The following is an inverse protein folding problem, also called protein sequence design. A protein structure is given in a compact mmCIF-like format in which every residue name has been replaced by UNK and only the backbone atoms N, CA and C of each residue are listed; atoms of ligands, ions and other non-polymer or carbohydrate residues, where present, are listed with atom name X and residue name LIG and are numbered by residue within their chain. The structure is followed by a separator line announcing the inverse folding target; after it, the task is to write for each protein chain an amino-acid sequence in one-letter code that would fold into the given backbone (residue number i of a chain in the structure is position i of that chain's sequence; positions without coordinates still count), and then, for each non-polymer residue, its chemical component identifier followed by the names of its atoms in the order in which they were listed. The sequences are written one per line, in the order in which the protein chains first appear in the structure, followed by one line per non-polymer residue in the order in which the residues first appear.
data_IF_497676122617
#
_entry.id   IF_497676122617
#
_cell.length_a   1.000
_cell.length_b   1.000
_cell.length_c   1.000
_cell.angle_alpha   90.00
_cell.angle_beta   90.00
_cell.angle_gamma   90.00
#
_symmetry.space_group_name_H-M   'P 1'
#
loop_
_entity.id
_entity.type
_entity.pdbx_description
1 polymer ?
#
# COMPACT_ATOMS: atom_id res chain seq x y z
N UNK A 1 7.23 -14.63 29.30
CA UNK A 1 8.42 -14.09 28.78
C UNK A 1 7.63 -12.42 27.56
N UNK A 2 7.97 -11.51 27.90
CA UNK A 2 7.85 -10.42 27.08
C UNK A 2 8.58 -10.67 25.47
N UNK A 3 7.98 -10.50 24.77
CA UNK A 3 9.14 -10.05 23.47
C UNK A 3 9.27 -8.74 23.50
N UNK A 4 10.77 -8.79 23.02
CA UNK A 4 11.23 -7.55 23.19
C UNK A 4 11.31 -6.87 21.97
N UNK A 5 11.10 -7.54 21.07
CA UNK A 5 10.90 -7.20 19.75
C UNK A 5 9.49 -6.14 19.47
N UNK A 6 9.73 -5.50 19.21
CA UNK A 6 8.26 -3.87 19.01
C UNK A 6 7.92 -4.12 17.76
N UNK A 7 6.64 -4.13 17.29
CA UNK A 7 6.21 -3.63 16.21
C UNK A 7 6.37 -2.53 15.84
N UNK A 8 6.21 -2.52 14.42
CA UNK A 8 6.75 -1.51 13.42
C UNK A 8 5.39 -0.64 12.67
N UNK A 9 4.87 -0.04 12.02
CA UNK A 9 3.71 0.20 11.19
C UNK A 9 4.70 0.08 10.15
N UNK A 10 4.15 -0.19 9.14
CA UNK A 10 4.46 -0.26 7.55
C UNK A 10 3.28 0.21 6.34
N UNK A 11 3.22 0.90 5.99
CA UNK A 11 2.25 1.06 4.96
C UNK A 11 2.15 0.17 3.71
N UNK A 12 0.59 -0.53 3.52
CA UNK A 12 -0.16 -0.83 2.45
C UNK A 12 -0.27 0.01 1.66
N UNK A 13 0.18 -0.18 0.23
CA UNK A 13 -0.52 0.62 -0.86
C UNK A 13 -0.85 0.00 -2.18
N UNK A 14 -2.17 0.20 -2.15
CA UNK A 14 -3.00 -0.75 -3.25
C UNK A 14 -2.51 -0.25 -4.43
N UNK A 15 -2.61 -0.83 -5.74
CA UNK A 15 -1.51 -0.38 -6.86
C UNK A 15 -2.30 -1.01 -7.96
N UNK A 16 -2.12 -0.66 -9.16
CA UNK A 16 -2.47 -1.12 -10.56
C UNK A 16 -4.16 -1.02 -10.40
N UNK A 17 -4.64 -1.97 -11.43
CA UNK A 17 -6.27 -1.97 -11.59
C UNK A 17 -6.45 -3.47 -11.91
N UNK A 18 -7.83 -3.76 -11.61
CA UNK A 18 -8.48 -4.97 -11.48
C UNK A 18 -8.31 -5.67 -13.75
N UNK A 19 -7.84 -7.05 -13.20
CA UNK A 19 -7.83 -7.79 -14.56
C UNK A 19 -8.88 -7.82 -14.85
N UNK A 20 -9.28 -6.88 -16.11
CA UNK A 20 -10.21 -6.64 -17.19
C UNK A 20 -10.83 -7.63 -18.09
N UNK A 21 -9.89 -9.11 -17.43
CA UNK A 21 -10.88 -10.43 -18.44
C UNK A 21 -11.74 -10.82 -17.30
N UNK A 22 -12.10 -10.30 -16.15
CA UNK A 22 -12.36 -10.84 -14.87
C UNK A 22 -13.99 -10.50 -15.04
N UNK A 23 -15.16 -10.74 -14.75
CA UNK A 23 -16.17 -10.48 -14.55
C UNK A 23 -16.94 -9.54 -13.03
N UNK A 24 -17.10 -8.53 -13.11
CA UNK A 24 -17.84 -7.76 -11.71
C UNK A 24 -17.89 -8.63 -10.55
N UNK A 25 -18.95 -9.66 -10.99
CA UNK A 25 -18.98 -10.60 -9.72
C UNK A 25 -18.53 -11.23 -9.09
N UNK A 26 -16.98 -11.74 -10.14
CA UNK A 26 -15.79 -12.45 -9.68
C UNK A 26 -14.61 -11.81 -8.83
N UNK A 27 -14.26 -10.49 -9.04
CA UNK A 27 -14.00 -9.23 -8.73
C UNK A 27 -14.41 -9.20 -7.29
N UNK A 28 -16.09 -8.59 -7.15
CA UNK A 28 -16.61 -8.23 -6.01
C UNK A 28 -16.74 -9.31 -4.97
N UNK A 29 -16.48 -10.78 -5.27
CA UNK A 29 -16.51 -12.15 -4.19
C UNK A 29 -14.87 -11.46 -3.77
N UNK A 30 -13.81 -11.32 -4.42
CA UNK A 30 -12.56 -10.94 -3.77
C UNK A 30 -12.47 -9.73 -2.98
N UNK A 31 -13.39 -8.62 -3.72
CA UNK A 31 -13.55 -7.76 -2.27
C UNK A 31 -14.14 -7.97 -0.96
N UNK A 32 -15.29 -8.92 -1.21
CA UNK A 32 -15.95 -9.36 0.38
C UNK A 32 -15.18 -10.23 0.89
N UNK A 33 -14.28 -11.19 0.40
CA UNK A 33 -12.97 -11.64 1.17
C UNK A 33 -11.88 -10.74 1.71
N UNK A 34 -11.41 -9.64 1.15
CA UNK A 34 -10.67 -8.88 1.18
C UNK A 34 -11.49 -8.34 2.71
N UNK A 35 -12.44 -7.69 2.74
CA UNK A 35 -12.89 -7.14 4.27
C UNK A 35 -12.76 -8.10 5.13
N UNK A 36 -13.18 -9.06 5.13
CA UNK A 36 -13.49 -10.05 6.14
C UNK A 36 -11.66 -10.66 6.88
N UNK A 37 -11.13 -10.32 5.64
CA UNK A 37 -9.60 -10.34 6.17
C UNK A 37 -8.98 -9.58 6.77
N UNK A 38 -9.10 -8.54 6.46
CA UNK A 38 -8.59 -7.54 6.67
C UNK A 38 -9.09 -7.33 8.10
N UNK A 39 -10.88 -7.26 8.09
CA UNK A 39 -11.16 -6.82 9.52
C UNK A 39 -10.45 -7.97 10.62
N UNK A 40 -10.69 -9.27 10.92
CA UNK A 40 -9.97 -10.61 11.43
C UNK A 40 -8.31 -9.74 11.47
N UNK A 41 -7.57 -9.56 10.55
CA UNK A 41 -5.98 -8.87 11.08
C UNK A 41 -5.97 -7.81 11.56
N UNK A 42 -7.04 -6.72 11.81
CA UNK A 42 -7.32 -5.49 12.45
C UNK A 42 -7.41 -5.83 13.96
N UNK A 43 -8.62 -6.92 14.22
CA UNK A 43 -9.20 -7.41 15.75
C UNK A 43 -7.98 -7.98 16.05
N UNK A 44 -6.78 -8.78 15.63
CA UNK A 44 -5.95 -9.50 16.14
C UNK A 44 -4.58 -8.48 16.24
N UNK A 45 -4.87 -7.34 15.95
CA UNK A 45 -4.07 -6.62 16.43
C UNK A 45 -2.27 -6.71 15.25
N UNK A 46 -2.91 -6.72 14.34
CA UNK A 46 -1.77 -6.66 13.21
C UNK A 46 -1.93 -6.30 12.05
N UNK A 47 -2.88 -5.68 11.80
CA UNK A 47 -3.29 -4.60 11.22
C UNK A 47 -3.89 -3.40 11.43
N UNK A 48 -4.00 -2.28 10.81
CA UNK A 48 -4.36 -1.17 10.94
C UNK A 48 -5.14 -0.65 9.90
N UNK A 49 -6.69 -0.36 10.01
CA UNK A 49 -7.42 0.42 8.32
C UNK A 49 -6.94 1.81 7.62
N UNK A 50 -7.19 1.97 7.16
CA UNK A 50 -6.46 2.92 6.49
C UNK A 50 -7.61 3.46 5.49
N UNK A 51 -7.16 4.11 4.16
CA UNK A 51 -8.46 4.65 3.37
C UNK A 51 -8.69 4.32 2.19
N UNK A 52 -9.84 4.25 1.52
CA UNK A 52 -9.77 3.98 0.14
C UNK A 52 -9.63 5.66 -0.71
N UNK A 53 -8.45 5.59 -1.94
CA UNK A 53 -9.01 6.94 -2.60
C UNK A 53 -9.94 7.10 -3.52
N UNK A 54 -10.54 8.62 -3.89
CA UNK A 54 -11.38 8.85 -4.81
C UNK A 54 -10.45 9.26 -6.20
N UNK A 55 -11.42 8.72 -7.19
CA UNK A 55 -10.38 8.38 -8.87
C UNK A 55 -9.96 10.03 -9.13
N UNK A 56 -10.57 10.88 -8.68
CA UNK A 56 -10.41 12.23 -8.92
C UNK A 56 -8.44 12.65 -8.07
N UNK A 57 -8.23 13.18 -8.90
CA UNK A 57 -6.78 13.78 -8.52
C UNK A 57 -5.84 14.92 -9.09
N UNK A 58 -4.89 15.81 -8.58
CA UNK A 58 -4.61 16.21 -9.27
C UNK A 58 -3.07 16.05 -9.11
N UNK A 59 -2.06 16.60 -9.90
CA UNK A 59 -0.52 16.28 -9.82
C UNK A 59 -0.07 17.73 -9.92
N UNK A 60 0.99 18.25 -8.86
CA UNK A 60 1.22 19.25 -8.28
C UNK A 60 2.68 19.66 -8.58
N UNK A 61 3.16 20.48 -9.21
CA UNK A 61 4.68 20.64 -9.69
C UNK A 61 5.21 22.11 -9.55
N UNK A 62 6.15 22.39 -9.76
CA UNK A 62 6.75 23.29 -10.02
C UNK A 62 6.31 24.20 -11.35
N UNK A 63 6.10 23.49 -12.30
CA UNK A 63 5.47 24.00 -13.32
C UNK A 63 4.34 24.21 -13.21
N UNK A 64 3.53 24.35 -12.19
CA UNK A 64 1.51 24.28 -12.13
C UNK A 64 0.92 22.98 -11.49
N UNK A 65 0.23 22.59 -11.72
CA UNK A 65 -0.97 21.80 -11.16
C UNK A 65 -1.62 20.95 -12.51
N UNK A 66 -1.90 20.18 -12.73
CA UNK A 66 -2.11 19.49 -13.85
C UNK A 66 -3.69 18.27 -13.57
N UNK A 67 -4.86 17.90 -13.82
CA UNK A 67 -5.61 16.84 -13.20
C UNK A 67 -5.28 15.21 -13.41
N UNK A 68 -6.02 14.85 -12.87
CA UNK A 68 -5.93 13.32 -13.15
C UNK A 68 -7.55 13.45 -13.04
N UNK A 69 -7.59 12.06 -13.91
CA UNK A 69 -6.70 10.41 -13.22
C UNK A 69 -5.57 10.39 -13.75
N UNK A 70 -5.03 9.46 -13.64
CA UNK A 70 -3.55 9.21 -14.43
C UNK A 70 -3.63 7.84 -14.85
N UNK A 71 -3.59 8.15 -16.22
CA UNK A 71 -3.59 7.02 -17.14
C UNK A 71 -2.79 5.70 -17.02
N UNK A 72 -2.08 5.94 -16.40
CA UNK A 72 -1.15 4.55 -16.26
C UNK A 72 -1.25 4.14 -15.28
N UNK A 73 -1.69 2.67 -15.55
CA UNK A 73 -1.79 1.30 -14.96
C UNK A 73 -1.16 1.22 -13.43
N UNK A 74 -0.23 1.58 -13.52
CA UNK A 74 1.30 1.12 -12.81
C UNK A 74 0.82 2.42 -11.59
N UNK A 75 0.43 3.84 -12.48
CA UNK A 75 0.30 5.15 -11.47
C UNK A 75 -1.26 5.01 -10.85
N UNK A 76 -2.15 4.12 -10.89
CA UNK A 76 -3.23 4.23 -9.85
C UNK A 76 -3.15 3.66 -8.58
N UNK A 77 -3.25 4.32 -8.01
CA UNK A 77 -3.50 3.55 -6.35
C UNK A 77 -5.13 3.73 -5.94
N UNK A 78 -5.37 2.83 -5.52
CA UNK A 78 -6.66 2.38 -4.93
C UNK A 78 -6.34 2.98 -3.64
N UNK A 79 -5.93 3.06 -2.69
CA UNK A 79 -6.04 3.06 -1.26
C UNK A 79 -4.67 2.26 -0.56
N UNK A 80 -4.95 2.61 0.75
CA UNK A 80 -3.62 2.29 1.80
C UNK A 80 -4.56 1.78 3.07
N UNK A 81 -3.61 0.58 3.54
CA UNK A 81 -3.71 0.63 5.05
C UNK A 81 -2.46 0.19 5.53
N UNK A 82 -2.30 0.00 6.97
CA UNK A 82 -1.02 -0.26 7.57
C UNK A 82 -0.98 -1.94 8.42
N UNK A 83 0.30 -2.65 8.51
CA UNK A 83 0.60 -3.91 8.81
C UNK A 83 0.92 -3.36 10.02
N UNK A 84 1.08 -4.02 11.18
CA UNK A 84 1.69 -4.07 12.44
C UNK A 84 2.63 -5.45 12.35
N UNK A 85 4.58 -5.34 12.09
CA UNK A 85 5.11 -6.43 11.76
C UNK A 85 6.31 -6.20 12.66
N UNK A 86 7.39 -7.03 13.07
CA UNK A 86 8.64 -7.03 13.62
C UNK A 86 9.93 -6.22 12.62
N UNK A 87 9.39 -7.49 11.32
CA UNK A 87 10.08 -6.81 9.93
C UNK A 87 9.34 -6.71 8.78
N UNK A 88 10.21 -6.04 8.03
CA UNK A 88 9.73 -5.56 6.41
C UNK A 88 8.94 -7.33 5.83
N UNK A 89 9.45 -8.20 5.88
CA UNK A 89 9.54 -9.59 5.49
C UNK A 89 8.52 -10.08 6.13
N UNK A 90 8.00 -9.83 7.26
CA UNK A 90 6.85 -10.23 7.99
C UNK A 90 5.92 -9.11 7.65
N UNK A 91 5.40 -8.17 7.63
CA UNK A 91 4.82 -7.55 6.67
C UNK A 91 4.29 -7.97 5.45
N UNK A 92 5.41 -8.12 4.21
CA UNK A 92 5.19 -8.37 3.48
C UNK A 92 4.40 -9.69 3.36
N UNK A 93 4.75 -10.62 4.21
CA UNK A 93 3.85 -12.19 3.94
C UNK A 93 2.62 -11.97 5.00
N UNK A 94 2.56 -11.26 5.65
CA UNK A 94 1.03 -10.87 6.09
C UNK A 94 0.32 -10.21 4.67
N UNK A 95 0.55 -9.40 3.83
CA UNK A 95 -0.10 -8.47 2.68
C UNK A 95 -0.23 -9.76 2.16
N UNK A 96 0.90 -10.27 1.62
CA UNK A 96 0.67 -11.61 0.52
C UNK A 96 -0.78 -12.47 0.77
N UNK A 97 -1.32 -12.43 1.90
CA UNK A 97 -2.82 -13.13 1.91
C UNK A 97 -3.98 -12.43 1.34
N UNK A 98 -3.62 -11.26 0.89
CA UNK A 98 -5.01 -10.80 0.45
C UNK A 98 -5.15 -11.60 -0.96
N UNK A 99 -6.80 -11.51 -0.57
CA UNK A 99 -7.48 -12.23 -1.87
C UNK A 99 -7.64 -11.43 -2.78
N UNK A 100 -7.36 -10.08 -2.84
CA UNK A 100 -7.45 -9.17 -4.08
C UNK A 100 -6.32 -9.38 -5.30
N UNK A 101 -4.95 -9.89 -4.51
CA UNK A 101 -3.70 -10.25 -5.15
C UNK A 101 -4.38 -11.36 -6.26
N UNK A 102 -5.23 -12.21 -6.34
CA UNK A 102 -5.63 -12.91 -7.65
C UNK A 102 -6.17 -12.08 -8.36
N UNK A 103 -6.84 -11.09 -8.76
CA UNK A 103 -7.34 -10.49 -9.46
C UNK A 103 -7.05 -9.15 -10.17
N UNK A 104 -5.90 -9.41 -9.91
CA UNK A 104 -5.06 -8.77 -10.92
C UNK A 104 -4.43 -7.10 -10.18
N UNK A 105 -4.43 -6.74 -8.75
CA UNK A 105 -4.01 -5.50 -7.41
C UNK A 105 -2.69 -6.44 -6.95
N UNK A 106 -1.58 -5.33 -7.13
CA UNK A 106 -0.43 -5.62 -6.38
C UNK A 106 0.04 -4.32 -5.20
N UNK A 107 0.28 -5.16 -4.55
CA UNK A 107 0.66 -4.03 -2.85
C UNK A 107 1.99 -3.96 -2.89
N UNK A 108 2.11 -2.73 -2.60
CA UNK A 108 3.71 -2.13 -1.93
C UNK A 108 3.59 -1.81 -0.89
N UNK A 109 4.52 -3.11 0.38
CA UNK A 109 4.36 -2.44 1.38
C UNK A 109 6.16 -1.52 2.04
N UNK A 110 5.83 -0.57 2.51
CA UNK A 110 6.93 0.13 2.80
C UNK A 110 6.79 0.36 4.30
N UNK A 111 8.36 0.52 4.67
CA UNK A 111 8.44 0.96 6.08
C UNK A 111 8.17 2.08 6.45
N UNK A 112 8.03 2.55 7.33
CA UNK A 112 7.53 4.06 7.49
C UNK A 112 8.84 5.01 8.32
N UNK A 113 9.13 5.77 7.64
CA UNK A 113 10.53 6.54 8.03
C UNK A 113 9.83 7.50 9.80
N UNK A 114 10.40 7.08 10.59
CA UNK A 114 10.25 7.68 11.32
C UNK A 114 11.32 9.22 12.10
N UNK A 115 12.36 9.40 10.93
CA UNK A 115 12.89 10.41 11.31
C UNK A 115 12.35 11.67 10.09
N UNK A 116 12.57 12.61 10.09
CA UNK A 116 11.80 13.83 9.21
C UNK A 116 13.23 13.71 8.27
N UNK A 117 12.66 14.59 6.83
CA UNK A 117 13.68 14.28 5.92
C UNK A 117 14.95 15.12 6.14
N UNK A 118 15.79 14.30 5.17
CA UNK A 118 17.34 15.57 5.37
C UNK A 118 18.02 14.97 3.93
N UNK A 119 18.84 16.17 3.45
CA UNK A 119 19.18 16.07 2.07
C UNK A 119 20.93 15.02 2.20
N UNK A 120 21.08 15.32 3.40
CA UNK A 120 22.11 14.13 4.29
C UNK A 120 22.15 13.15 4.77
N UNK A 121 20.55 12.50 4.38
CA UNK A 121 20.04 11.23 4.71
C UNK A 121 20.02 10.64 3.35
N UNK A 122 20.36 9.30 2.91
CA UNK A 122 19.87 8.44 1.92
C UNK A 122 18.80 7.90 1.82
N UNK A 123 17.56 8.34 1.22
CA UNK A 123 16.34 7.75 1.06
C UNK A 123 15.58 8.10 -0.25
N UNK A 124 14.67 7.04 -0.50
CA UNK A 124 14.00 7.04 -1.64
C UNK A 124 14.04 8.17 -2.71
N UNK A 125 14.04 9.50 -2.51
CA UNK A 125 14.24 10.76 -3.22
C UNK A 125 15.08 11.50 -3.25
N UNK A 126 16.43 10.63 -2.62
CA UNK A 126 17.87 10.67 -2.73
C UNK A 126 17.95 10.43 -4.39
N UNK A 127 18.89 11.37 -5.25
CA UNK A 127 18.86 10.71 -6.75
C UNK A 127 20.18 9.83 -6.81
N UNK A 128 20.71 9.49 -7.73
CA UNK A 128 21.66 8.85 -8.22
C UNK A 128 22.27 10.08 -8.68
N UNK A 129 23.93 9.89 -7.75
CA UNK A 129 24.94 10.62 -8.57
C UNK A 129 26.09 9.59 -9.12
N UNK A 130 26.64 9.99 -10.12
CA UNK A 130 28.20 9.43 -10.65
C UNK A 130 28.72 10.05 -10.01
N UNK A 131 30.21 9.21 -9.37
CA UNK A 131 31.35 9.32 -9.43
C UNK A 131 31.09 9.21 -7.56
#
# INVERSE_FOLDING_TARGET
MTDTTASSEYLVISRGQWNASLPPAEIQRAIDAFYIWHARLVEAGKMKAGQRLAREGKLVQKSGVTDGPFAEAKEVVGGYWFVLARSLDEAAELASGNPCLACGLSYEVRPIESVRASAFALTSETPKRDG
#
